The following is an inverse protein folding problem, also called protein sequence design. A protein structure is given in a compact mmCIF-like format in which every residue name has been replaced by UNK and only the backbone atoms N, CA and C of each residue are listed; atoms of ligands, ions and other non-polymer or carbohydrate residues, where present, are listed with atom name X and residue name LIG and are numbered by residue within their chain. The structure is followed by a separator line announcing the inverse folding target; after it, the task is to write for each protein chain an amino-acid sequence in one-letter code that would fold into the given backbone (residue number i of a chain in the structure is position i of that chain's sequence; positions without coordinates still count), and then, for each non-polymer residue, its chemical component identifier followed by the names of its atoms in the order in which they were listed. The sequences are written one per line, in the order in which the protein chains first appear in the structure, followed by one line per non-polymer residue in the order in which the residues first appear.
data_IF_263374264369
#
_entry.id   IF_263374264369
#
_cell.length_a   1.000
_cell.length_b   1.000
_cell.length_c   1.000
_cell.angle_alpha   90.00
_cell.angle_beta   90.00
_cell.angle_gamma   90.00
#
_symmetry.space_group_name_H-M   'P 1'
#
loop_
_entity.id
_entity.type
_entity.pdbx_description
1 polymer ?
#
# COMPACT_ATOMS: atom_id res chain seq x y z
N UNK A 1 21.61 -16.52 -5.02
CA UNK A 1 20.46 -15.65 -5.10
C UNK A 1 20.16 -14.65 -4.13
N UNK A 2 19.51 -13.83 -4.23
CA UNK A 2 18.64 -12.59 -3.13
C UNK A 2 18.08 -13.57 -2.24
N UNK A 3 18.44 -13.00 -0.79
CA UNK A 3 17.72 -14.16 0.05
C UNK A 3 16.54 -12.54 1.21
N UNK A 4 17.34 -11.81 0.62
CA UNK A 4 16.50 -10.82 1.87
C UNK A 4 16.46 -9.50 1.17
N UNK A 5 15.46 -8.64 0.62
CA UNK A 5 15.33 -7.00 0.02
C UNK A 5 14.34 -6.65 0.96
N UNK A 6 15.14 -5.51 0.91
CA UNK A 6 14.80 -4.06 1.60
C UNK A 6 14.55 -3.20 0.87
N UNK A 7 13.01 -1.89 1.13
CA UNK A 7 13.25 -0.80 0.42
C UNK A 7 12.66 0.31 1.60
N UNK A 8 13.39 1.37 1.24
CA UNK A 8 12.95 2.60 1.73
C UNK A 8 12.77 4.31 1.25
N UNK A 9 11.41 4.78 1.45
CA UNK A 9 11.60 5.93 0.91
C UNK A 9 12.49 7.06 1.82
N UNK A 10 13.37 7.35 0.90
CA UNK A 10 14.12 9.09 1.80
C UNK A 10 13.24 9.90 1.03
N UNK A 11 13.98 11.27 2.04
CA UNK A 11 13.18 12.70 1.30
C UNK A 11 13.18 12.68 -0.43
N UNK A 12 13.90 12.57 -1.01
CA UNK A 12 14.18 12.58 -2.31
C UNK A 12 14.17 11.27 -3.25
N UNK A 13 15.01 9.92 -2.67
CA UNK A 13 15.18 9.03 -3.02
C UNK A 13 14.78 8.24 -2.71
N UNK A 14 14.91 7.15 -3.41
CA UNK A 14 14.81 5.52 -3.08
C UNK A 14 15.65 4.38 -2.18
N UNK A 15 16.29 3.93 -1.34
CA UNK A 15 17.07 2.97 -0.83
C UNK A 15 16.08 1.79 -0.85
N UNK A 16 17.67 0.74 -1.73
CA UNK A 16 16.90 -0.42 -1.88
C UNK A 16 18.37 -0.88 -1.43
N UNK A 17 18.54 -2.06 -0.74
CA UNK A 17 19.50 -3.47 -0.07
C UNK A 17 18.96 -4.51 0.18
N UNK A 18 20.08 -5.22 -0.12
CA UNK A 18 19.84 -6.51 -0.26
C UNK A 18 20.87 -7.65 0.45
N UNK A 19 20.63 -8.65 0.89
CA UNK A 19 21.54 -10.11 1.11
C UNK A 19 21.13 -10.87 0.12
N UNK A 20 22.66 -11.33 -0.43
CA UNK A 20 23.13 -12.58 -1.20
C UNK A 20 23.95 -13.51 -0.90
N UNK A 21 23.88 -14.74 -1.17
CA UNK A 21 24.42 -15.84 -0.70
C UNK A 21 25.32 -16.38 -1.72
N UNK A 22 25.20 -16.02 -2.88
CA UNK A 22 26.10 -16.41 -3.71
C UNK A 22 27.23 -16.12 -4.56
N UNK A 23 28.09 -16.29 -4.38
CA UNK A 23 29.49 -15.76 -4.51
C UNK A 23 29.68 -15.35 -6.24
N UNK A 24 29.26 -16.17 -6.98
CA UNK A 24 28.88 -15.71 -8.61
C UNK A 24 28.31 -14.60 -8.66
N UNK A 25 27.39 -14.68 -7.90
CA UNK A 25 26.68 -13.00 -8.44
C UNK A 25 27.84 -12.12 -8.87
N UNK A 26 28.56 -11.35 -10.13
CA UNK A 26 28.84 -9.94 -10.25
C UNK A 26 28.26 -8.72 -10.54
N UNK A 27 27.04 -8.88 -10.25
CA UNK A 27 26.37 -7.49 -10.14
C UNK A 27 25.01 -7.45 -10.64
N UNK A 28 24.04 -6.66 -10.67
CA UNK A 28 22.55 -6.49 -10.18
C UNK A 28 21.73 -5.98 -11.49
N UNK A 29 21.06 -6.10 -11.88
CA UNK A 29 19.86 -5.27 -12.82
C UNK A 29 18.58 -4.53 -11.46
N UNK A 30 18.67 -3.68 -11.48
CA UNK A 30 17.56 -3.45 -10.33
C UNK A 30 16.42 -2.49 -11.55
N UNK A 31 15.02 -2.80 -11.58
CA UNK A 31 14.57 -2.43 -12.43
C UNK A 31 12.75 -1.86 -11.47
N UNK A 32 12.54 -0.92 -12.13
CA UNK A 32 11.21 -0.41 -10.87
C UNK A 32 9.64 0.16 -12.28
N UNK A 33 8.65 0.60 -11.60
CA UNK A 33 7.98 1.24 -12.25
C UNK A 33 6.62 1.23 -11.43
N UNK A 34 5.90 2.25 -11.80
CA UNK A 34 4.33 2.55 -11.46
C UNK A 34 3.46 1.17 -10.98
N UNK A 35 3.36 0.77 -9.73
CA UNK A 35 2.60 -0.68 -9.62
C UNK A 35 1.38 -0.97 -10.34
N UNK A 36 0.65 0.42 -10.41
CA UNK A 36 -0.29 0.57 -11.76
C UNK A 36 -0.29 0.92 -13.00
N UNK A 37 1.08 0.88 -13.46
CA UNK A 37 1.52 0.62 -14.96
C UNK A 37 1.56 -0.12 -15.62
N UNK A 38 1.03 -0.80 -16.77
CA UNK A 38 0.80 -1.93 -17.41
C UNK A 38 1.72 -2.89 -18.48
N UNK A 39 2.20 -1.00 -18.68
CA UNK A 39 2.68 -0.79 -20.18
C UNK A 39 4.21 -1.60 -20.22
N UNK A 40 4.83 -2.60 -20.20
CA UNK A 40 6.38 -2.82 -19.80
C UNK A 40 7.58 -1.60 -20.18
N UNK A 41 7.34 -1.13 -21.81
CA UNK A 41 8.03 -0.22 -21.88
C UNK A 41 8.07 0.44 -21.08
N UNK A 42 7.68 0.92 -20.46
CA UNK A 42 7.18 2.45 -18.84
C UNK A 42 8.16 2.03 -17.89
N UNK A 43 8.94 0.71 -17.85
CA UNK A 43 9.86 0.45 -17.14
C UNK A 43 10.93 0.99 -16.98
N UNK A 44 11.39 1.48 -15.98
CA UNK A 44 12.59 2.08 -15.84
C UNK A 44 14.13 1.28 -15.44
N UNK A 45 15.27 0.86 -15.48
CA UNK A 45 16.32 0.11 -14.80
C UNK A 45 17.48 0.90 -15.11
N UNK A 46 17.97 -0.06 -13.64
CA UNK A 46 19.87 0.76 -13.46
C UNK A 46 20.83 -1.18 -13.33
N UNK A 47 21.49 -1.13 -13.58
CA UNK A 47 22.80 -1.87 -13.75
C UNK A 47 23.93 -1.47 -12.41
N UNK A 48 24.38 -2.21 -11.57
CA UNK A 48 25.20 -2.01 -10.60
C UNK A 48 26.10 -3.21 -10.74
N UNK A 49 27.49 -3.30 -10.29
CA UNK A 49 28.17 -4.23 -9.49
C UNK A 49 28.92 -3.83 -8.22
N UNK A 50 29.92 -5.22 -7.64
CA UNK A 50 30.18 -5.10 -6.91
C UNK A 50 29.80 -4.03 -5.20
N UNK A 51 28.44 -3.95 -5.50
CA UNK A 51 27.50 -3.46 -4.19
C UNK A 51 26.31 -4.69 -4.09
N UNK A 52 25.30 -4.47 -3.15
CA UNK A 52 24.38 -4.63 -2.59
C UNK A 52 23.35 -3.73 -2.19
N UNK A 53 24.09 -2.50 -1.99
CA UNK A 53 22.83 -1.35 -2.08
C UNK A 53 22.82 -0.51 -3.89
N UNK A 54 21.68 -0.10 -3.96
CA UNK A 54 21.34 0.93 -4.87
C UNK A 54 20.70 2.42 -3.98
N UNK A 55 20.44 3.84 -4.45
CA UNK A 55 19.69 4.56 -4.09
C UNK A 55 19.63 5.46 -5.64
N UNK A 56 18.20 5.86 -5.60
CA UNK A 56 17.97 6.41 -6.69
C UNK A 56 18.47 7.41 -7.45
N UNK A 57 18.50 8.24 -8.28
CA UNK A 57 18.31 9.48 -8.98
C UNK A 57 17.59 10.30 -8.10
N UNK A 58 17.58 11.78 -7.46
CA UNK A 58 16.70 12.51 -6.99
C UNK A 58 15.49 12.37 -7.89
N UNK A 59 14.38 12.51 -7.02
CA UNK A 59 13.15 13.31 -7.76
C UNK A 59 12.76 12.74 -9.23
N UNK A 60 12.83 11.16 -9.40
CA UNK A 60 12.52 10.46 -10.26
C UNK A 60 10.97 10.18 -9.64
N UNK A 61 11.32 10.03 -8.78
CA UNK A 61 9.74 9.08 -7.78
C UNK A 61 8.72 10.52 -7.68
N UNK A 62 6.94 10.27 -7.69
CA UNK A 62 6.47 10.62 -7.10
C UNK A 62 5.67 10.82 -5.93
N UNK A 63 5.20 11.40 -5.40
CA UNK A 63 4.55 11.20 -4.06
C UNK A 63 3.28 10.82 -3.84
N UNK A 64 3.20 9.67 -2.81
CA UNK A 64 2.05 9.00 -2.81
C UNK A 64 1.34 7.75 -3.89
N UNK A 65 2.90 7.56 -4.95
CA UNK A 65 2.56 6.67 -5.53
C UNK A 65 3.36 5.26 -4.41
N UNK A 66 2.80 3.88 -5.29
CA UNK A 66 3.53 2.56 -4.97
C UNK A 66 4.43 2.53 -6.02
N UNK A 67 5.84 1.93 -6.22
CA UNK A 67 6.57 1.41 -6.56
C UNK A 67 7.14 -0.30 -6.81
N UNK A 68 6.76 -0.70 -7.52
CA UNK A 68 7.49 -2.46 -7.71
C UNK A 68 8.80 -1.74 -7.74
N UNK A 69 9.69 -2.58 -6.93
CA UNK A 69 11.49 -2.94 -7.52
C UNK A 69 11.27 -4.32 -7.76
N UNK A 70 12.31 -4.75 -9.04
CA UNK A 70 12.87 -6.18 -8.81
C UNK A 70 14.29 -5.83 -9.24
N UNK A 71 15.09 -6.79 -8.15
CA UNK A 71 16.59 -6.93 -8.37
C UNK A 71 16.67 -8.26 -8.71
N UNK A 72 17.15 -8.22 -9.95
CA UNK A 72 18.09 -9.29 -10.75
C UNK A 72 19.52 -9.67 -10.61
N UNK A 73 19.64 -11.15 -9.89
CA UNK A 73 21.55 -11.44 -10.09
C UNK A 73 22.15 -11.27 -11.58
N UNK A 74 23.00 -10.99 -11.57
CA UNK A 74 23.80 -11.47 -12.59
C UNK A 74 24.75 -12.52 -12.18
N UNK A 75 24.52 -13.53 -12.76
CA UNK A 75 25.89 -14.68 -12.61
C UNK A 75 26.45 -15.02 -14.08
N UNK A 76 28.22 -15.02 -14.56
CA UNK A 76 28.57 -15.20 -15.57
C UNK A 76 27.91 -14.67 -17.03
N UNK A 77 27.16 -13.66 -16.74
CA UNK A 77 26.76 -12.54 -17.68
C UNK A 77 24.78 -13.54 -18.04
N UNK A 78 24.93 -13.90 -17.36
CA UNK A 78 22.91 -14.96 -16.97
C UNK A 78 22.11 -13.80 -16.17
N UNK A 79 21.12 -13.14 -16.51
CA UNK A 79 20.01 -13.11 -15.71
C UNK A 79 19.34 -13.97 -14.76
N UNK A 80 19.06 -13.62 -13.88
CA UNK A 80 18.88 -15.11 -12.80
C UNK A 80 17.06 -14.43 -11.84
N UNK A 81 16.45 -14.78 -11.80
CA UNK A 81 15.65 -14.90 -11.25
C UNK A 81 15.60 -13.85 -10.24
N UNK A 82 14.53 -12.69 -10.00
CA UNK A 82 14.31 -11.42 -9.62
C UNK A 82 13.96 -12.02 -8.33
N UNK A 83 14.32 -10.76 -7.28
CA UNK A 83 13.05 -10.31 -5.51
C UNK A 83 12.17 -9.53 -5.88
N UNK A 84 11.38 -8.92 -5.50
CA UNK A 84 10.55 -7.86 -5.87
C UNK A 84 9.95 -7.49 -4.73
N UNK A 85 9.69 -6.12 -4.57
CA UNK A 85 9.08 -5.10 -3.54
C UNK A 85 8.73 -4.32 -3.83
N UNK A 86 7.67 -4.10 -3.28
CA UNK A 86 6.77 -2.61 -3.41
C UNK A 86 6.66 -1.57 -2.16
N UNK A 87 7.16 -0.58 -2.31
CA UNK A 87 6.67 0.45 -1.24
C UNK A 87 6.36 2.09 -1.91
N UNK A 88 5.50 2.64 -1.08
CA UNK A 88 5.14 4.04 -1.69
C UNK A 88 6.32 4.63 -1.29
N UNK A 89 6.59 5.66 -1.95
CA UNK A 89 7.04 6.77 -2.45
C UNK A 89 6.66 8.05 -1.54
N UNK A 90 6.68 8.06 -0.19
CA UNK A 90 6.39 8.71 0.75
C UNK A 90 4.07 8.43 0.70
N UNK A 91 3.89 8.54 1.89
CA UNK A 91 2.73 8.24 1.72
C UNK A 91 1.65 8.85 2.35
N UNK A 92 0.51 9.29 1.84
CA UNK A 92 -0.62 10.39 2.17
C UNK A 92 -1.90 9.54 2.41
N UNK A 93 -2.93 10.49 2.83
CA UNK A 93 -4.31 10.26 3.87
C UNK A 93 -4.80 9.35 2.08
N UNK A 94 -6.20 8.49 1.74
CA UNK A 94 -6.51 8.52 0.55
C UNK A 94 -7.44 9.58 0.15
N UNK A 95 -7.19 10.14 -0.81
CA UNK A 95 -7.94 10.58 -1.86
C UNK A 95 -9.72 10.77 -1.45
N UNK A 96 -10.20 9.86 -1.58
CA UNK A 96 -11.36 9.25 -1.23
C UNK A 96 -12.03 8.25 0.11
N UNK A 97 -13.11 8.36 0.20
CA UNK A 97 -13.60 7.73 1.35
C UNK A 97 -13.59 6.38 1.05
N UNK A 98 -14.12 5.41 1.78
CA UNK A 98 -14.75 3.96 1.44
C UNK A 98 -16.16 4.18 1.25
N UNK A 99 -16.51 3.83 0.16
CA UNK A 99 -18.21 4.19 -0.37
C UNK A 99 -18.70 2.93 0.67
N UNK A 100 -19.42 3.54 2.01
CA UNK A 100 -20.84 2.62 2.55
C UNK A 100 -21.97 2.10 2.07
N UNK A 101 -22.57 0.92 2.60
CA UNK A 101 -23.66 0.57 2.21
C UNK A 101 -24.53 -0.24 3.34
N UNK A 102 -25.96 0.21 3.31
CA UNK A 102 -27.00 -0.63 4.09
C UNK A 102 -26.39 -2.21 3.91
N UNK A 103 -26.18 -3.12 4.66
CA UNK A 103 -26.82 -3.97 3.65
C UNK A 103 -27.88 -5.04 5.07
N UNK A 104 -28.23 -4.23 6.22
CA UNK A 104 -29.18 -4.97 6.71
C UNK A 104 -29.50 -4.40 7.80
N UNK A 105 -30.89 -3.57 8.47
CA UNK A 105 -31.00 -3.24 9.63
C UNK A 105 -31.75 -3.20 10.31
N UNK A 106 -32.11 -4.01 11.63
CA UNK A 106 -32.81 -3.86 12.99
C UNK A 106 -33.55 -3.22 14.06
N UNK A 107 -34.14 -3.67 15.10
CA UNK A 107 -34.45 -2.45 15.72
C UNK A 107 -33.15 -1.42 16.82
N UNK A 108 -32.38 -2.33 17.07
CA UNK A 108 -31.41 -2.36 17.24
C UNK A 108 -30.15 -1.98 16.93
N UNK A 109 -29.36 -2.53 15.66
CA UNK A 109 -28.85 -2.70 14.85
C UNK A 109 -29.00 -2.44 13.34
N UNK A 110 -27.77 -1.63 12.96
CA UNK A 110 -27.00 -2.41 11.47
C UNK A 110 -26.11 -2.42 11.01
N UNK A 111 -26.26 -3.54 10.03
CA UNK A 111 -24.98 -3.53 9.16
C UNK A 111 -24.31 -2.99 7.80
N UNK A 112 -23.39 -2.16 8.03
CA UNK A 112 -23.00 -1.91 7.36
C UNK A 112 -21.62 -2.62 6.72
N UNK A 113 -21.56 -2.45 5.22
CA UNK A 113 -20.61 -2.99 4.66
C UNK A 113 -20.09 -1.27 3.66
N UNK A 114 -18.21 -1.58 3.29
CA UNK A 114 -17.67 -1.13 2.48
C UNK A 114 -16.92 -1.83 1.56
N UNK A 115 -16.51 -0.92 -0.04
CA UNK A 115 -15.46 -1.63 -0.56
C UNK A 115 -14.22 -1.17 0.05
N UNK A 116 -13.01 -1.76 -0.52
CA UNK A 116 -11.50 -1.07 -1.03
C UNK A 116 -11.96 -0.53 -1.47
N UNK A 117 -10.98 1.15 -0.93
CA UNK A 117 -10.18 2.48 -1.91
C UNK A 117 -9.93 1.87 -3.01
N UNK A 118 -9.64 2.24 -4.35
CA UNK A 118 -8.94 1.52 -5.73
C UNK A 118 -7.64 1.91 -5.26
N UNK A 119 -6.77 1.30 -5.57
CA UNK A 119 -5.01 1.12 -5.30
C UNK A 119 -4.48 2.43 -5.79
N UNK A 120 -5.31 3.38 -6.70
CA UNK A 120 -5.09 4.30 -7.36
C UNK A 120 -5.50 5.91 -6.40
N UNK A 121 -6.15 5.88 -5.57
CA UNK A 121 -6.57 6.81 -4.57
C UNK A 121 -6.63 6.46 -3.19
N UNK A 122 -5.84 5.08 -2.65
CA UNK A 122 -5.10 5.04 -1.34
C UNK A 122 -4.33 5.92 -0.85
N UNK A 123 -3.39 6.53 -2.04
CA UNK A 123 -1.85 7.16 -1.54
C UNK A 123 -0.98 6.81 -0.63
N UNK A 124 -1.60 5.40 0.55
CA UNK A 124 -0.56 4.50 1.10
C UNK A 124 -0.83 3.26 1.11
N UNK A 125 -0.30 2.85 2.19
CA UNK A 125 -1.53 1.27 2.34
C UNK A 125 -2.28 1.42 3.42
N UNK A 126 -3.34 0.65 3.25
CA UNK A 126 -4.41 1.21 4.48
C UNK A 126 -4.00 0.24 5.56
N UNK A 127 -4.19 0.93 6.74
CA UNK A 127 -3.28 0.35 8.16
C UNK A 127 -4.88 -0.26 8.80
N UNK A 128 -5.92 0.16 9.08
CA UNK A 128 -7.24 0.04 9.22
C UNK A 128 -8.57 1.09 8.82
N UNK A 129 -9.62 0.77 9.28
CA UNK A 129 -10.59 1.49 9.10
C UNK A 129 -11.52 2.10 10.48
N UNK A 130 -11.89 3.29 10.45
CA UNK A 130 -12.71 3.69 11.62
C UNK A 130 -13.91 3.91 11.31
N UNK A 131 -15.07 3.12 11.34
CA UNK A 131 -16.51 3.11 11.72
C UNK A 131 -16.93 4.17 12.48
N UNK A 132 -17.66 5.20 11.78
CA UNK A 132 -18.14 6.19 12.62
C UNK A 132 -20.18 6.56 12.77
N UNK A 133 -20.58 6.39 13.55
CA UNK A 133 -22.13 7.04 13.44
C UNK A 133 -22.65 7.53 14.81
N UNK A 134 -23.53 8.52 14.23
CA UNK A 134 -23.66 9.28 14.81
C UNK A 134 -25.22 9.70 14.77
N UNK A 135 -26.11 9.97 16.66
CA UNK A 135 -27.47 10.38 16.67
C UNK A 135 -27.26 11.52 17.47
N UNK A 136 -27.93 12.47 16.95
CA UNK A 136 -28.40 13.90 17.07
C UNK A 136 -27.26 14.69 17.05
N UNK A 137 -26.32 15.12 18.13
CA UNK A 137 -24.81 15.48 18.70
C UNK A 137 -23.90 14.22 19.01
N UNK A 138 -24.35 13.29 19.51
CA UNK A 138 -23.32 11.70 20.15
C UNK A 138 -22.89 11.07 19.28
N UNK A 139 -21.75 10.72 19.11
CA UNK A 139 -20.80 10.24 18.32
C UNK A 139 -20.21 8.79 18.80
N UNK A 140 -20.08 7.95 18.00
CA UNK A 140 -19.43 6.72 18.43
C UNK A 140 -18.38 6.49 17.16
N UNK A 141 -17.22 6.14 17.70
CA UNK A 141 -16.02 5.33 17.02
C UNK A 141 -15.85 4.49 17.33
N UNK A 142 -15.66 3.61 16.46
CA UNK A 142 -14.42 2.08 16.40
C UNK A 142 -13.88 1.54 15.37
N UNK A 143 -12.41 1.43 15.94
CA UNK A 143 -11.29 1.24 14.72
C UNK A 143 -11.39 -0.33 14.52
N UNK A 144 -11.01 -0.85 13.32
CA UNK A 144 -11.03 -2.08 12.69
C UNK A 144 -9.86 -2.03 12.10
N UNK A 145 -9.72 -3.64 11.87
CA UNK A 145 -8.75 -4.04 10.64
C UNK A 145 -9.05 -3.52 9.70
N UNK A 146 -7.63 -3.11 8.80
CA UNK A 146 -7.66 -3.04 7.12
C UNK A 146 -8.28 -4.46 6.70
N UNK A 147 -8.24 -5.88 6.86
CA UNK A 147 -9.21 -6.95 6.61
C UNK A 147 -10.80 -6.81 6.04
N UNK A 148 -11.02 -5.63 7.49
CA UNK A 148 -12.49 -5.65 7.25
C UNK A 148 -13.58 -5.11 6.98
N UNK A 149 -14.35 -5.28 5.92
CA UNK A 149 -15.13 -4.88 4.95
C UNK A 149 -16.71 -4.42 5.48
N UNK A 150 -17.13 -5.15 6.84
CA UNK A 150 -18.31 -5.16 6.77
C UNK A 150 -17.98 -4.55 8.40
N UNK A 151 -19.39 -4.09 9.25
CA UNK A 151 -18.97 -3.88 10.70
C UNK A 151 -20.87 -3.68 10.93
N UNK A 152 -21.38 -4.70 12.55
CA UNK A 152 -22.38 -4.60 12.94
C UNK A 152 -22.26 -3.40 14.20
N UNK A 153 -22.89 -1.97 13.43
CA UNK A 153 -23.30 -1.06 14.75
C UNK A 153 -24.40 -1.65 15.40
N UNK A 154 -24.26 -1.27 16.98
CA UNK A 154 -24.97 -1.86 18.01
C UNK A 154 -25.29 -0.85 18.62
N UNK A 155 -26.07 -1.51 19.91
CA UNK A 155 -27.32 -0.50 20.70
C UNK A 155 -27.52 0.80 20.41
N UNK A 156 -28.21 0.77 18.94
CA UNK A 156 -28.96 1.60 18.25
C UNK A 156 -30.38 1.89 18.97
N UNK A 157 -31.42 3.16 18.91
CA UNK A 157 -32.29 3.41 19.38
C UNK A 157 -33.82 3.04 17.69
N UNK A 158 -34.16 2.27 18.64
CA UNK A 158 -35.47 2.16 17.57
C UNK A 158 -36.32 3.39 17.49
N UNK A 159 -36.46 3.41 15.70
CA UNK A 159 -37.09 4.52 15.02
C UNK A 159 -36.14 5.80 15.16
N UNK A 160 -34.91 5.94 15.36
CA UNK A 160 -33.86 6.70 15.53
C UNK A 160 -33.23 6.68 14.25
N UNK A 161 -33.08 8.00 13.71
CA UNK A 161 -32.32 8.12 12.39
C UNK A 161 -30.75 8.30 12.75
N UNK A 162 -29.47 7.80 12.04
CA UNK A 162 -28.51 7.74 12.57
C UNK A 162 -27.63 7.97 11.31
N UNK A 163 -26.41 8.46 10.67
CA UNK A 163 -25.36 8.89 10.39
C UNK A 163 -23.96 7.89 10.47
N UNK A 164 -23.87 7.28 9.07
CA UNK A 164 -22.40 6.39 9.61
C UNK A 164 -21.45 6.77 8.62
N UNK A 165 -20.34 6.40 8.70
CA UNK A 165 -19.37 6.98 7.41
C UNK A 165 -18.25 6.69 7.57
N UNK A 166 -17.37 5.99 6.94
CA UNK A 166 -15.92 5.27 7.18
C UNK A 166 -14.95 6.29 6.82
N UNK A 167 -13.98 6.15 7.57
CA UNK A 167 -12.59 6.57 7.10
C UNK A 167 -11.51 5.61 7.22
N UNK A 168 -10.82 5.24 6.15
CA UNK A 168 -9.61 4.57 5.40
C UNK A 168 -8.59 5.60 6.09
N UNK A 169 -7.78 4.82 6.94
CA UNK A 169 -6.34 5.40 7.60
C UNK A 169 -4.75 4.92 6.57
N UNK A 170 -4.28 5.84 6.47
CA UNK A 170 -2.56 5.32 6.17
C UNK A 170 -1.65 5.68 7.04
N UNK A 171 -0.63 5.41 7.02
CA UNK A 171 0.85 6.23 7.80
C UNK A 171 0.91 7.90 7.80
#
# INVERSE_FOLDING_TARGET
RITRLKASALEKEVLLTWDSTNSEINGYIIEWHDELEKDPNKRSWDRITNTTKWISHKGIFKHSKCYNFSVYPLCKDEIKKPTSISIYFHESVPSTGPQAEIENAGTDYAIITWKEIPEAERNGVIINYTVIYKEGNKYLEETVNSSILKYKLKTLQPNTYYRAWIKANTI
#
